data_IF_842577500258
#
_entry.id   IF_842577500258
#
_cell.length_a   1.000
_cell.length_b   1.000
_cell.length_c   1.000
_cell.angle_alpha   90.00
_cell.angle_beta   90.00
_cell.angle_gamma   90.00
#
_symmetry.space_group_name_H-M   'P 1'
#
loop_
_entity.id
_entity.type
_entity.pdbx_description
1 polymer ?
#
# COMPACT_ATOMS: atom_id res chain seq x y z
N UNK A 1 0.59 18.26 24.96
CA UNK A 1 -0.78 18.88 25.12
C UNK A 1 -1.91 18.13 24.21
N UNK A 2 -1.30 17.59 22.68
CA UNK A 2 -1.68 17.34 21.47
C UNK A 2 -2.54 15.57 22.05
N UNK A 3 -2.10 14.58 22.53
CA UNK A 3 -2.26 13.34 22.54
C UNK A 3 -3.11 13.11 23.86
N UNK A 4 -3.07 14.30 24.75
CA UNK A 4 -4.37 14.25 25.79
C UNK A 4 -5.39 14.71 25.06
N UNK A 5 -5.35 15.45 23.93
CA UNK A 5 -6.77 16.20 23.59
C UNK A 5 -6.99 15.18 22.57
N UNK A 6 -7.02 14.30 22.02
CA UNK A 6 -7.16 13.31 21.36
C UNK A 6 -7.65 11.95 21.75
N UNK A 7 -7.04 11.66 23.03
CA UNK A 7 -7.48 10.44 24.24
C UNK A 7 -8.46 11.19 25.05
N UNK A 8 -9.05 12.31 25.23
CA UNK A 8 -9.98 13.15 25.79
C UNK A 8 -11.27 12.66 24.65
N UNK A 9 -11.08 13.03 23.39
CA UNK A 9 -11.82 12.83 22.42
C UNK A 9 -12.22 11.53 22.15
N UNK A 10 -11.29 10.35 22.56
CA UNK A 10 -12.24 9.07 22.33
C UNK A 10 -13.03 8.70 23.42
N UNK A 11 -12.51 9.35 24.66
CA UNK A 11 -13.65 9.42 25.93
C UNK A 11 -14.62 9.86 25.69
N UNK A 12 -14.66 11.27 25.43
CA UNK A 12 -16.02 11.80 25.22
C UNK A 12 -16.61 11.48 23.75
N UNK A 13 -16.27 10.67 22.89
CA UNK A 13 -17.36 10.27 21.89
C UNK A 13 -18.20 9.01 22.60
N UNK A 14 -18.28 8.65 23.33
CA UNK A 14 -18.60 7.53 24.64
C UNK A 14 -19.81 8.44 24.72
N UNK A 15 -19.76 9.75 24.90
CA UNK A 15 -20.91 10.47 25.53
C UNK A 15 -21.47 11.84 24.63
N UNK A 16 -20.82 11.57 23.67
CA UNK A 16 -21.74 13.06 22.55
C UNK A 16 -22.20 12.08 21.60
N UNK A 17 -23.36 12.91 21.14
CA UNK A 17 -24.03 12.13 19.70
C UNK A 17 -23.09 12.22 18.51
N UNK A 18 -22.94 11.52 17.85
CA UNK A 18 -22.28 10.87 16.27
C UNK A 18 -22.31 12.65 15.43
N UNK A 19 -23.12 13.43 15.65
CA UNK A 19 -23.32 14.79 15.01
C UNK A 19 -22.50 15.98 15.41
N UNK A 20 -22.15 15.72 16.55
CA UNK A 20 -21.44 16.68 17.34
C UNK A 20 -20.03 16.38 17.12
N UNK A 21 -19.80 15.66 17.69
CA UNK A 21 -18.53 14.85 17.44
C UNK A 21 -18.31 14.69 15.88
N UNK A 22 -19.33 14.98 14.77
CA UNK A 22 -18.51 15.22 13.39
C UNK A 22 -18.40 16.86 13.50
N UNK A 23 -18.84 17.61 13.94
CA UNK A 23 -18.88 18.77 14.08
C UNK A 23 -17.62 19.57 14.59
N UNK A 24 -17.34 18.50 15.33
CA UNK A 24 -16.05 19.30 16.32
C UNK A 24 -15.21 19.09 15.49
N UNK A 25 -14.49 17.55 15.35
CA UNK A 25 -14.00 17.12 14.11
C UNK A 25 -13.71 18.18 13.11
N UNK A 26 -14.72 18.77 12.44
CA UNK A 26 -14.63 19.62 10.77
C UNK A 26 -13.95 20.94 11.58
N UNK A 27 -14.48 21.01 13.16
CA UNK A 27 -13.53 22.77 13.21
C UNK A 27 -12.35 22.17 13.44
N UNK A 28 -12.01 21.50 13.97
CA UNK A 28 -10.13 21.18 14.56
C UNK A 28 -9.32 20.54 13.13
N UNK A 29 -10.10 20.29 12.18
CA UNK A 29 -9.53 19.97 11.08
C UNK A 29 -9.56 21.57 10.18
N UNK A 30 -10.49 22.17 9.60
CA UNK A 30 -10.52 23.31 9.45
C UNK A 30 -9.31 23.96 9.87
N UNK A 31 -8.90 24.25 11.44
CA UNK A 31 -7.94 24.76 12.46
C UNK A 31 -6.59 24.32 12.24
N UNK A 32 -6.51 22.96 11.78
CA UNK A 32 -5.18 22.54 11.48
C UNK A 32 -4.66 22.56 10.42
N UNK A 33 -5.59 23.03 9.17
CA UNK A 33 -5.10 23.18 7.80
C UNK A 33 -4.58 24.86 7.93
N UNK A 34 -5.24 25.74 8.73
CA UNK A 34 -5.19 27.16 8.90
C UNK A 34 -3.67 27.49 9.29
N UNK A 35 -3.66 26.16 10.51
CA UNK A 35 -2.08 26.12 10.88
C UNK A 35 -0.91 26.01 10.14
N UNK A 36 -1.38 24.50 9.05
CA UNK A 36 -0.35 24.22 8.35
C UNK A 36 -0.19 25.77 7.14
N UNK A 37 -0.99 26.29 6.18
CA UNK A 37 -0.95 27.27 5.55
C UNK A 37 0.00 28.46 5.80
N UNK A 38 -0.81 28.77 7.46
CA UNK A 38 -0.02 29.64 8.32
C UNK A 38 1.69 29.23 8.25
N UNK A 39 2.03 28.41 8.62
CA UNK A 39 3.50 27.57 8.76
C UNK A 39 4.31 27.91 7.32
N UNK A 40 3.92 27.40 6.21
CA UNK A 40 3.99 27.59 4.63
C UNK A 40 4.22 28.55 4.44
N UNK A 41 3.86 29.79 4.83
CA UNK A 41 3.94 31.04 4.72
C UNK A 41 5.70 31.60 4.81
N UNK A 42 5.56 30.87 6.37
CA UNK A 42 7.38 31.11 7.08
C UNK A 42 8.28 30.59 6.03
N UNK A 43 7.90 29.23 5.38
CA UNK A 43 8.78 28.43 4.77
C UNK A 43 9.57 28.90 3.98
N UNK A 44 10.92 29.02 3.67
CA UNK A 44 11.64 30.02 2.80
C UNK A 44 12.00 29.25 1.20
N UNK A 45 11.28 29.66 0.45
CA UNK A 45 11.60 28.65 -1.21
C UNK A 45 13.17 28.61 -1.09
N UNK A 46 12.96 27.33 -2.21
CA UNK A 46 14.08 26.60 -2.39
C UNK A 46 15.54 27.53 -3.06
N UNK A 47 16.59 27.40 -2.64
CA UNK A 47 17.55 28.63 -3.23
C UNK A 47 19.07 27.28 -3.27
N UNK A 48 19.12 26.86 -4.88
CA UNK A 48 19.92 26.44 -5.84
C UNK A 48 21.28 26.53 -5.35
N UNK A 49 22.34 25.68 -5.10
CA UNK A 49 23.42 25.64 -4.89
C UNK A 49 23.55 25.75 -3.02
N UNK A 50 23.07 25.96 -2.30
CA UNK A 50 22.92 25.94 -0.59
C UNK A 50 23.09 24.91 -0.44
N UNK A 51 22.69 23.43 -0.40
CA UNK A 51 22.75 22.28 0.02
C UNK A 51 23.66 21.55 -0.31
N UNK A 52 24.34 20.29 -0.52
CA UNK A 52 24.73 19.61 -1.55
C UNK A 52 23.50 18.51 -1.76
N UNK A 53 23.31 18.27 -3.30
CA UNK A 53 22.58 17.45 -3.43
C UNK A 53 22.55 16.23 -3.37
N UNK A 54 21.26 15.94 -3.18
CA UNK A 54 20.89 14.75 -2.67
C UNK A 54 19.37 14.36 -1.53
N UNK A 55 19.43 13.60 -1.14
CA UNK A 55 17.87 13.32 -0.44
C UNK A 55 17.88 13.21 1.05
N UNK A 56 17.11 14.00 1.70
CA UNK A 56 16.67 14.02 3.41
C UNK A 56 15.26 13.11 2.93
N UNK A 57 15.17 11.70 3.14
CA UNK A 57 13.81 11.07 3.03
C UNK A 57 13.42 11.22 4.51
N UNK A 58 12.04 11.96 4.78
CA UNK A 58 11.33 11.99 6.14
C UNK A 58 10.35 10.91 5.52
N UNK A 59 9.73 10.28 7.40
CA UNK A 59 9.00 9.99 7.34
C UNK A 59 9.17 8.43 8.81
N UNK A 60 8.26 7.66 8.60
CA UNK A 60 8.44 6.43 9.61
C UNK A 60 8.92 5.08 9.27
N UNK A 61 10.29 4.95 9.04
CA UNK A 61 11.07 3.68 8.40
C UNK A 61 11.05 3.02 9.17
N UNK A 62 11.03 3.09 10.65
CA UNK A 62 10.75 1.44 11.09
C UNK A 62 9.26 1.09 11.85
N UNK A 63 8.37 1.85 11.06
CA UNK A 63 6.73 1.11 11.22
C UNK A 63 6.69 -0.30 10.19
N UNK A 64 6.20 -1.15 11.52
CA UNK A 64 5.48 -2.40 10.20
C UNK A 64 4.34 -2.04 9.58
N UNK A 65 4.04 -1.08 9.24
CA UNK A 65 3.26 -0.79 8.25
C UNK A 65 3.44 -0.82 6.57
N UNK A 66 2.32 -1.27 6.22
CA UNK A 66 3.01 -0.84 4.26
C UNK A 66 3.11 0.37 4.19
N UNK A 67 2.82 1.49 4.57
CA UNK A 67 4.28 2.47 4.43
C UNK A 67 5.26 2.59 4.93
N UNK A 68 5.50 2.05 6.00
CA UNK A 68 6.74 2.00 6.02
C UNK A 68 7.81 0.74 5.14
N UNK A 69 7.17 -0.29 4.98
CA UNK A 69 7.82 -0.63 3.23
C UNK A 69 7.97 0.17 2.56
N UNK A 70 6.80 1.19 2.12
CA UNK A 70 7.16 2.34 1.00
C UNK A 70 7.95 2.73 0.96
N UNK A 71 8.39 3.09 1.99
CA UNK A 71 9.46 4.32 2.63
C UNK A 71 10.74 3.23 2.49
N UNK A 72 11.27 2.15 3.52
CA UNK A 72 11.91 1.67 3.19
C UNK A 72 12.10 0.93 1.65
N UNK A 73 11.30 0.29 0.62
CA UNK A 73 11.63 0.47 -0.46
C UNK A 73 12.41 1.69 -1.19
N UNK A 74 11.58 2.94 -1.42
CA UNK A 74 12.42 4.04 -1.52
C UNK A 74 13.76 4.12 -0.75
N UNK A 75 14.53 4.13 0.38
CA UNK A 75 16.02 4.07 0.85
C UNK A 75 16.51 2.69 -0.05
N UNK A 76 16.26 1.97 -0.04
CA UNK A 76 16.76 0.36 -0.56
C UNK A 76 17.07 1.08 -2.32
N UNK A 77 16.12 1.79 -2.60
CA UNK A 77 16.26 2.22 -4.11
C UNK A 77 17.51 3.25 -4.31
N UNK A 78 17.87 4.34 -3.08
CA UNK A 78 18.31 5.37 -3.00
C UNK A 78 19.80 4.65 -2.92
N UNK A 79 19.64 3.81 -1.76
CA UNK A 79 21.13 3.15 -1.74
C UNK A 79 21.98 2.50 -2.59
N UNK A 80 21.06 1.34 -3.32
CA UNK A 80 21.64 0.40 -4.75
C UNK A 80 21.95 1.46 -5.94
N UNK A 81 21.39 2.45 -6.17
CA UNK A 81 21.76 3.17 -6.91
C UNK A 81 23.02 4.71 -6.57
N UNK A 82 23.23 4.50 -5.50
CA UNK A 82 24.19 5.18 -5.33
C UNK A 82 24.13 7.12 -5.06
N UNK A 83 22.81 7.13 -4.64
CA UNK A 83 21.98 8.41 -4.53
C UNK A 83 22.46 8.94 -2.64
N UNK A 84 23.43 9.99 -2.94
CA UNK A 84 23.75 10.55 -1.44
C UNK A 84 22.27 10.67 -0.62
N UNK A 85 21.70 10.25 0.55
CA UNK A 85 20.46 10.24 1.02
C UNK A 85 20.63 9.92 2.60
N UNK A 86 19.93 10.81 3.40
CA UNK A 86 20.09 10.75 5.03
C UNK A 86 18.23 10.33 5.57
N UNK A 87 17.85 9.53 6.80
CA UNK A 87 16.79 9.67 6.89
C UNK A 87 16.22 10.38 8.18
N UNK A 88 15.39 11.40 8.51
CA UNK A 88 15.07 11.88 9.18
C UNK A 88 13.71 11.22 9.21
N UNK A 89 13.96 10.06 10.62
CA UNK A 89 13.09 9.42 11.36
C UNK A 89 11.55 10.01 12.12
N UNK A 90 10.39 10.37 11.38
CA UNK A 90 9.31 10.59 12.08
C UNK A 90 8.12 9.59 12.75
N UNK A 91 8.28 9.77 13.83
CA UNK A 91 7.66 8.84 14.71
C UNK A 91 5.37 8.84 14.53
N UNK A 92 5.06 7.84 14.34
CA UNK A 92 3.68 8.10 13.94
C UNK A 92 3.17 8.42 15.29
N UNK A 93 1.71 9.16 14.86
CA UNK A 93 0.93 9.37 15.94
C UNK A 93 -0.14 8.24 16.16
N UNK A 94 -0.19 7.54 15.56
CA UNK A 94 -0.72 5.95 15.37
C UNK A 94 0.34 5.36 16.66
N UNK A 95 -0.20 4.57 17.72
CA UNK A 95 0.85 3.33 18.23
C UNK A 95 0.94 2.16 17.27
N UNK A 96 1.98 2.56 16.40
CA UNK A 96 2.28 1.68 14.95
C UNK A 96 3.59 1.12 16.05
N UNK A 97 3.84 -0.15 15.96
CA UNK A 97 5.03 -0.91 15.98
C UNK A 97 6.16 -0.55 15.21
N UNK A 98 7.10 -0.02 15.97
CA UNK A 98 8.15 0.57 15.29
C UNK A 98 9.41 0.03 15.63
N UNK A 99 9.75 -1.25 15.20
CA UNK A 99 10.65 -2.70 15.81
C UNK A 99 11.80 -2.83 15.02
N UNK A 100 11.61 -1.99 13.50
CA UNK A 100 12.82 -2.36 12.39
C UNK A 100 13.22 -1.35 12.41
N UNK A 101 14.72 -1.62 12.68
CA UNK A 101 16.00 -0.93 12.79
C UNK A 101 17.11 -1.27 12.06
N UNK A 102 16.98 -1.89 10.96
CA UNK A 102 18.44 -2.06 9.61
C UNK A 102 18.62 -0.68 8.93
N UNK A 103 17.82 0.57 9.41
CA UNK A 103 18.41 1.86 8.88
C UNK A 103 18.56 2.57 9.47
N UNK A 104 18.68 2.46 11.07
CA UNK A 104 19.43 3.37 12.13
C UNK A 104 20.56 3.95 11.58
N UNK A 105 21.38 3.45 11.11
CA UNK A 105 22.95 3.88 10.54
C UNK A 105 22.57 5.08 9.56
N UNK A 106 21.47 5.35 9.20
CA UNK A 106 21.27 6.50 7.91
C UNK A 106 20.48 7.42 8.43
N UNK A 107 19.99 7.32 10.13
CA UNK A 107 19.27 8.06 10.47
C UNK A 107 19.77 9.45 11.18
N UNK A 108 19.38 10.68 11.29
CA UNK A 108 20.20 11.82 11.28
C UNK A 108 19.17 12.90 12.31
N UNK A 109 19.42 13.57 12.73
CA UNK A 109 18.31 14.62 13.34
C UNK A 109 18.10 15.71 12.46
N UNK A 110 19.11 16.13 11.94
CA UNK A 110 19.36 17.10 10.86
C UNK A 110 19.16 16.56 9.28
N UNK A 111 18.47 17.30 8.46
CA UNK A 111 18.48 17.58 7.12
C UNK A 111 19.99 17.87 6.60
N UNK A 112 20.59 17.03 5.64
CA UNK A 112 22.04 17.36 5.09
C UNK A 112 21.71 17.95 3.97
N UNK A 113 20.58 17.38 2.73
CA UNK A 113 21.19 17.40 1.43
C UNK A 113 19.64 18.62 1.66
N UNK A 114 19.68 19.20 -0.21
CA UNK A 114 18.89 20.25 -0.76
C UNK A 114 17.37 19.74 -1.08
N UNK A 115 16.94 17.86 -1.01
CA UNK A 115 15.56 17.86 -1.59
C UNK A 115 15.52 17.00 -0.26
N UNK A 116 14.15 17.70 -0.01
CA UNK A 116 13.27 16.72 1.18
C UNK A 116 12.35 16.08 0.32
N UNK A 117 12.33 14.01 0.52
CA UNK A 117 11.64 13.44 0.09
C UNK A 117 10.38 12.88 1.18
N UNK A 118 9.32 13.79 1.35
CA UNK A 118 8.50 13.30 2.62
C UNK A 118 7.57 12.76 2.63
N UNK A 119 8.02 10.94 2.91
CA UNK A 119 7.28 10.18 2.85
C UNK A 119 5.57 10.24 4.21
N UNK A 120 5.09 10.69 4.14
CA UNK A 120 3.74 10.76 4.71
C UNK A 120 2.38 10.87 4.25
N UNK A 121 1.45 10.46 4.11
CA UNK A 121 0.50 10.41 2.90
C UNK A 121 -0.17 11.79 3.68
N UNK A 122 -1.05 12.09 2.82
CA UNK A 122 -1.64 13.70 2.93
C UNK A 122 -2.90 13.73 3.29
N UNK A 123 -3.60 12.64 4.08
CA UNK A 123 -4.31 11.99 5.01
C UNK A 123 -3.67 12.81 6.50
N UNK A 124 -2.57 12.39 6.71
CA UNK A 124 -1.56 12.93 7.73
C UNK A 124 -0.67 13.53 7.89
N UNK A 125 -0.91 14.55 7.00
CA UNK A 125 0.07 15.74 6.38
C UNK A 125 0.35 16.89 7.04
N UNK A 126 -1.20 17.28 7.40
CA UNK A 126 -1.60 18.44 8.44
C UNK A 126 -1.24 18.42 9.95
N UNK A 127 -0.64 17.51 10.11
CA UNK A 127 -0.41 17.01 11.69
C UNK A 127 1.46 17.16 11.19
N UNK A 128 1.87 16.56 10.68
CA UNK A 128 3.38 16.34 10.62
C UNK A 128 3.84 18.11 9.93
N UNK A 129 3.58 18.11 8.83
CA UNK A 129 3.71 19.28 8.85
C UNK A 129 3.81 21.01 9.16
N UNK A 130 2.55 21.04 10.01
CA UNK A 130 2.67 21.82 11.24
C UNK A 130 3.27 21.63 12.25
N UNK A 131 4.28 20.79 12.70
CA UNK A 131 5.04 20.31 13.76
C UNK A 131 6.12 20.32 12.86
N UNK A 132 6.92 20.17 12.27
CA UNK A 132 8.16 20.39 11.41
C UNK A 132 8.73 22.06 11.54
N UNK A 133 9.87 21.93 12.32
CA UNK A 133 10.97 23.46 12.03
C UNK A 133 11.18 23.79 10.84
N UNK A 134 10.99 24.80 10.77
CA UNK A 134 11.63 25.64 8.86
C UNK A 134 13.06 25.43 8.93
N UNK A 135 14.01 25.10 10.01
CA UNK A 135 15.55 24.41 9.75
C UNK A 135 15.31 23.06 8.59
N UNK A 136 13.65 22.20 8.39
CA UNK A 136 13.91 21.00 7.48
C UNK A 136 13.54 21.02 6.62
N UNK A 137 12.55 22.44 6.57
CA UNK A 137 11.83 23.07 4.63
C UNK A 137 12.52 24.09 4.37
N UNK A 138 13.00 25.20 4.43
CA UNK A 138 14.07 26.27 4.40
C UNK A 138 14.99 25.87 3.55
N UNK A 139 14.86 26.51 2.63
CA UNK A 139 15.39 26.53 1.69
C UNK A 139 16.03 25.24 0.55
N UNK A 140 14.83 23.79 0.57
CA UNK A 140 15.12 23.20 0.30
C UNK A 140 14.13 22.65 -0.91
N UNK A 141 14.04 21.78 -1.49
CA UNK A 141 13.04 21.56 -3.02
C UNK A 141 12.28 20.65 -2.01
N UNK A 142 10.73 20.44 -1.36
CA UNK A 142 10.26 19.90 -0.80
C UNK A 142 8.91 18.95 -1.71
N UNK A 143 9.31 17.68 -1.31
CA UNK A 143 8.65 16.75 -2.52
C UNK A 143 8.05 16.08 -1.56
N UNK A 144 6.57 16.02 -1.63
CA UNK A 144 5.53 15.07 -0.69
C UNK A 144 5.69 13.23 -1.85
N UNK A 145 5.85 12.37 -1.05
CA UNK A 145 5.63 11.27 -1.69
C UNK A 145 4.48 10.11 -0.98
N UNK A 146 3.10 10.52 -2.06
CA UNK A 146 1.89 10.14 -1.85
C UNK A 146 1.53 8.78 -2.13
N UNK A 147 0.45 7.70 -1.24
CA UNK A 147 -0.36 7.11 -1.75
C UNK A 147 -1.85 7.20 -1.51
N UNK A 148 -2.14 7.11 -2.79
CA UNK A 148 -3.69 7.07 -3.02
C UNK A 148 -4.25 6.11 -4.03
N UNK A 149 -5.32 5.57 -3.50
CA UNK A 149 -6.33 4.24 -4.43
C UNK A 149 -7.17 4.70 -5.01
N UNK A 150 -7.20 6.26 -5.80
CA UNK A 150 -8.93 6.08 -6.39
C UNK A 150 -8.32 7.81 -7.28
N UNK A 151 -8.80 7.69 -8.64
CA UNK A 151 -8.95 8.87 -9.38
C UNK A 151 -9.74 10.05 -8.81
N UNK A 152 -9.75 10.22 -7.81
CA UNK A 152 -10.40 11.65 -7.29
C UNK A 152 -9.44 11.37 -6.40
N UNK A 153 -8.82 12.53 -6.00
CA UNK A 153 -8.15 13.08 -4.80
C UNK A 153 -9.13 13.63 -3.84
N UNK A 154 -8.80 13.31 -2.82
CA UNK A 154 -9.79 13.70 -1.39
C UNK A 154 -9.94 15.36 -1.54
N UNK A 155 -10.98 16.16 -1.08
CA UNK A 155 -11.38 17.39 -1.25
C UNK A 155 -9.82 18.00 0.10
N UNK A 156 -10.46 17.23 0.71
CA UNK A 156 -9.80 18.00 2.27
C UNK A 156 -8.53 17.87 2.24
N UNK A 157 -7.90 16.72 1.37
CA UNK A 157 -6.42 17.08 0.96
C UNK A 157 -5.48 17.76 -0.03
N UNK A 158 -6.79 18.46 -0.88
CA UNK A 158 -5.95 19.31 -1.77
C UNK A 158 -5.05 20.50 -1.38
N UNK A 159 -5.31 20.77 -0.53
CA UNK A 159 -4.34 21.84 0.30
C UNK A 159 -3.59 21.58 0.72
N UNK A 160 -2.80 20.27 0.75
CA UNK A 160 -1.50 19.88 1.24
C UNK A 160 -0.60 19.95 0.18
N UNK A 161 -0.77 19.50 -1.19
CA UNK A 161 -0.36 19.96 -2.77
C UNK A 161 0.41 21.23 -2.90
N UNK A 162 -0.36 22.84 -1.87
CA UNK A 162 -0.01 23.90 -2.06
C UNK A 162 1.57 24.58 -1.06
N UNK A 163 1.44 23.00 -0.24
CA UNK A 163 2.44 23.26 0.83
C UNK A 163 3.87 22.88 0.13
N UNK A 164 4.09 21.71 -0.64
CA UNK A 164 5.22 21.25 -1.20
C UNK A 164 5.63 21.68 -2.55
N UNK A 165 7.08 21.67 -2.97
CA UNK A 165 7.21 22.12 -4.65
C UNK A 165 6.75 21.16 -5.92
N UNK A 166 6.85 19.45 -5.30
CA UNK A 166 6.28 18.57 -6.07
C UNK A 166 5.47 17.33 -5.36
N UNK A 167 5.18 16.93 -6.06
CA UNK A 167 4.46 15.34 -5.50
C UNK A 167 5.46 14.41 -6.46
N UNK A 168 5.81 12.70 -5.61
CA UNK A 168 6.15 12.26 -6.30
C UNK A 168 5.27 10.95 -5.85
N UNK A 169 5.36 10.17 -6.56
CA UNK A 169 3.99 8.89 -5.93
C UNK A 169 4.52 7.80 -7.16
N UNK A 170 3.88 6.48 -6.62
CA UNK A 170 4.65 4.95 -7.17
C UNK A 170 3.89 4.71 -8.41
N UNK A 171 2.89 5.36 -8.73
CA UNK A 171 1.85 4.60 -10.26
C UNK A 171 1.87 6.19 -10.53
N UNK A 172 1.73 5.54 -11.75
CA UNK A 172 1.03 6.92 -12.73
C UNK A 172 -0.51 7.09 -12.73
N UNK A 173 -1.28 5.97 -12.52
CA UNK A 173 -2.82 6.20 -11.89
C UNK A 173 -2.76 7.26 -10.60
N UNK A 174 -2.10 7.45 -9.74
CA UNK A 174 -1.96 8.10 -8.56
C UNK A 174 -1.14 9.78 -9.30
N UNK A 175 -0.44 9.82 -10.05
CA UNK A 175 0.03 11.04 -10.54
C UNK A 175 -1.13 11.48 -11.36
N UNK A 176 -2.05 10.86 -12.43
CA UNK A 176 -3.02 11.15 -13.02
C UNK A 176 -4.20 11.42 -12.17
N UNK A 177 -4.16 11.08 -10.93
CA UNK A 177 -5.07 11.69 -9.84
C UNK A 177 -4.85 12.98 -9.65
N UNK A 178 -3.78 13.42 -9.16
CA UNK A 178 -3.09 14.52 -8.30
C UNK A 178 -3.15 15.73 -9.34
N UNK A 179 -2.28 15.49 -10.70
CA UNK A 179 -2.34 16.46 -11.71
C UNK A 179 -4.17 17.06 -11.82
N UNK A 180 -4.78 16.59 -11.60
CA UNK A 180 -6.17 17.36 -11.80
C UNK A 180 -6.16 18.48 -10.95
N UNK A 181 -5.03 18.74 -10.18
CA UNK A 181 -5.95 19.81 -8.85
C UNK A 181 -4.80 20.47 -9.16
N UNK A 182 -3.72 20.78 -9.82
CA UNK A 182 -2.67 21.32 -9.23
C UNK A 182 -1.58 21.64 -11.51
N UNK A 183 -0.91 22.69 -10.78
CA UNK A 183 -0.05 22.92 -12.07
C UNK A 183 1.36 22.65 -11.53
N UNK A 184 1.77 22.14 -10.32
CA UNK A 184 3.16 21.87 -9.75
C UNK A 184 3.59 20.33 -10.40
N UNK A 185 4.82 20.57 -10.31
CA UNK A 185 5.39 18.92 -11.01
C UNK A 185 4.31 17.43 -10.10
N UNK A 186 4.38 16.86 -10.67
CA UNK A 186 3.49 15.51 -10.54
C UNK A 186 4.18 14.34 -11.14
N UNK A 187 5.53 13.64 -10.30
CA UNK A 187 6.14 12.56 -10.67
C UNK A 187 5.75 11.29 -10.77
N UNK A 188 6.17 10.52 -11.64
CA UNK A 188 5.77 9.11 -11.63
C UNK A 188 7.39 8.55 -10.80
N UNK A 189 7.70 7.62 -9.83
CA UNK A 189 8.29 7.58 -8.97
C UNK A 189 8.39 6.33 -8.78
N UNK A 190 8.31 5.33 -9.48
CA UNK A 190 8.29 3.78 -9.44
C UNK A 190 8.87 2.89 -7.81
N UNK A 191 8.08 2.16 -7.38
CA UNK A 191 8.66 0.98 -6.77
C UNK A 191 9.31 0.15 -7.23
N UNK A 192 10.83 -0.28 -6.55
CA UNK A 192 11.41 -1.37 -7.06
C UNK A 192 10.87 -2.44 -6.23
N UNK A 193 11.51 -3.79 -6.62
CA UNK A 193 11.10 -4.84 -6.20
C UNK A 193 12.19 -5.60 -6.16
N UNK A 194 12.66 -5.90 -5.03
CA UNK A 194 13.74 -7.10 -4.71
C UNK A 194 13.19 -7.83 -3.43
N UNK A 195 12.92 -9.78 -3.69
CA UNK A 195 12.99 -10.69 -2.46
C UNK A 195 14.27 -11.66 -2.70
N UNK A 196 14.33 -12.14 -1.48
CA UNK A 196 15.18 -12.96 -0.88
C UNK A 196 14.98 -14.41 -1.76
N UNK A 197 15.65 -14.37 -2.42
CA UNK A 197 15.75 -16.41 -3.18
C UNK A 197 16.49 -17.00 -2.55
N UNK A 198 16.51 -18.16 -2.38
CA UNK A 198 14.95 -18.73 -1.93
C UNK A 198 14.16 -18.04 -0.66
N UNK A 199 13.43 -18.12 -0.38
CA UNK A 199 12.28 -17.65 0.43
C UNK A 199 12.88 -18.49 1.97
N UNK A 200 13.05 -17.85 3.43
CA UNK A 200 13.89 -18.60 4.60
C UNK A 200 12.24 -19.87 5.05
N UNK A 201 11.37 -19.79 4.41
CA UNK A 201 10.08 -20.67 5.42
C UNK A 201 9.77 -21.51 4.20
N UNK A 202 9.20 -22.65 4.83
CA UNK A 202 8.40 -23.53 3.86
C UNK A 202 6.72 -23.63 4.47
N UNK A 203 6.38 -24.57 3.83
CA UNK A 203 4.97 -24.87 3.94
C UNK A 203 4.48 -25.28 5.53
N UNK A 204 5.95 -25.75 6.05
CA UNK A 204 5.90 -26.49 7.65
C UNK A 204 5.57 -25.17 8.35
N UNK A 205 6.35 -24.05 8.51
CA UNK A 205 6.19 -22.59 9.31
C UNK A 205 5.00 -22.21 9.01
N UNK A 206 4.04 -22.92 8.61
CA UNK A 206 2.93 -22.30 8.76
C UNK A 206 1.51 -23.28 9.01
N UNK A 207 1.97 -24.48 9.20
CA UNK A 207 1.07 -25.51 9.84
C UNK A 207 0.36 -26.05 8.13
N UNK A 208 0.78 -26.02 6.82
CA UNK A 208 0.26 -26.15 5.64
C UNK A 208 0.73 -27.35 5.20
N UNK A 209 0.02 -27.92 4.43
CA UNK A 209 0.32 -29.17 3.79
C UNK A 209 0.82 -29.14 2.64
N UNK A 210 1.87 -30.31 2.45
CA UNK A 210 2.39 -30.32 0.91
C UNK A 210 1.93 -30.68 -0.17
N UNK A 211 0.83 -31.50 -0.09
CA UNK A 211 0.11 -31.75 -1.09
C UNK A 211 -1.15 -31.51 -1.23
N UNK A 212 -1.51 -30.65 -1.08
CA UNK A 212 -2.24 -29.73 -1.12
C UNK A 212 -2.47 -28.17 -2.20
N UNK A 213 -3.21 -27.88 -2.94
CA UNK A 213 -3.00 -26.90 -3.89
C UNK A 213 -3.93 -25.89 -3.33
N UNK A 214 -2.93 -24.65 -3.03
CA UNK A 214 -3.33 -23.42 -2.48
C UNK A 214 -3.58 -22.37 -2.42
N UNK A 215 -4.83 -21.61 -2.54
CA UNK A 215 -5.15 -20.51 -3.27
C UNK A 215 -4.79 -19.12 -1.87
N UNK A 216 -4.17 -18.29 -1.94
CA UNK A 216 -3.76 -17.23 -0.63
C UNK A 216 -4.53 -15.74 -0.93
N UNK A 217 -6.05 -15.48 0.04
CA UNK A 217 -6.07 -14.47 0.15
C UNK A 217 -5.61 -13.58 1.18
N UNK A 218 -5.09 -12.25 1.06
CA UNK A 218 -4.47 -11.41 1.80
C UNK A 218 -4.87 -10.09 1.91
N UNK A 219 -4.97 -9.27 3.43
CA UNK A 219 -5.44 -8.26 3.48
C UNK A 219 -5.34 -7.93 4.85
N UNK A 220 -5.01 -6.27 5.47
CA UNK A 220 -5.09 -6.05 6.03
C UNK A 220 -6.22 -5.45 6.96
N UNK A 221 -6.99 -5.77 7.63
CA UNK A 221 -8.33 -5.18 8.35
C UNK A 221 -8.39 -3.46 8.33
N UNK A 222 -7.57 -2.74 8.93
CA UNK A 222 -7.51 -1.64 8.68
C UNK A 222 -7.40 -1.02 7.76
N UNK A 223 -7.38 -1.43 6.30
CA UNK A 223 -7.22 -1.16 4.92
C UNK A 223 -8.65 -0.49 4.50
N UNK A 224 -9.66 -1.07 5.05
CA UNK A 224 -11.36 -0.84 4.40
C UNK A 224 -11.03 -2.01 4.03
N UNK A 225 -11.67 -2.90 4.99
CA UNK A 225 -12.39 -4.26 4.23
C UNK A 225 -12.85 -4.66 2.95
N UNK A 226 -13.80 -3.10 2.90
CA UNK A 226 -14.61 -3.23 1.48
C UNK A 226 -14.17 -2.86 0.43
N UNK A 227 -12.79 -2.11 0.13
CA UNK A 227 -12.07 -2.04 -0.66
C UNK A 227 -11.31 -3.10 -1.29
N UNK A 228 -10.65 -4.01 -0.35
CA UNK A 228 -9.95 -5.25 -0.27
C UNK A 228 -10.68 -6.33 -1.09
N UNK A 229 -12.18 -6.14 -0.73
CA UNK A 229 -13.44 -7.06 -1.56
C UNK A 229 -12.87 -8.47 -1.16
N UNK A 230 -12.46 -9.05 0.23
CA UNK A 230 -12.22 -10.84 0.11
C UNK A 230 -13.30 -11.54 -0.35
N UNK A 231 -14.78 -10.86 0.12
CA UNK A 231 -15.90 -11.55 -0.16
C UNK A 231 -15.96 -12.02 -1.37
N UNK A 232 -15.18 -11.27 -2.31
CA UNK A 232 -15.21 -11.71 -3.99
C UNK A 232 -14.18 -12.55 -3.95
N UNK A 233 -13.11 -12.57 -3.55
CA UNK A 233 -12.26 -13.57 -4.11
C UNK A 233 -12.59 -15.18 -3.34
N UNK A 234 -13.22 -15.39 -1.93
CA UNK A 234 -13.59 -16.69 -1.52
C UNK A 234 -14.90 -16.58 -2.04
N UNK A 235 -15.88 -15.92 -2.73
CA UNK A 235 -16.95 -16.29 -3.88
C UNK A 235 -16.57 -16.73 -5.16
N UNK A 236 -14.96 -16.28 -5.65
CA UNK A 236 -14.24 -17.10 -7.12
C UNK A 236 -14.00 -18.10 -6.62
N UNK A 237 -12.88 -18.61 -5.18
CA UNK A 237 -13.06 -20.01 -4.80
C UNK A 237 -13.78 -20.71 -5.33
N UNK A 238 -14.97 -20.64 -4.28
CA UNK A 238 -16.59 -21.34 -4.08
C UNK A 238 -16.56 -21.63 -5.32
N UNK A 239 -16.65 -20.96 -6.30
CA UNK A 239 -17.96 -20.77 -7.23
C UNK A 239 -16.74 -21.61 -8.34
N UNK A 240 -15.28 -21.77 -8.58
CA UNK A 240 -14.10 -22.62 -8.74
C UNK A 240 -14.55 -23.77 -8.39
N UNK A 241 -14.68 -24.26 -7.09
CA UNK A 241 -14.44 -25.34 -6.23
C UNK A 241 -15.86 -25.59 -5.77
N UNK A 242 -16.49 -26.86 -5.18
CA UNK A 242 -17.99 -26.66 -4.43
C UNK A 242 -16.99 -27.62 -3.32
N UNK A 243 -17.44 -27.72 -2.43
CA UNK A 243 -16.89 -28.53 -0.82
C UNK A 243 -16.06 -29.82 -1.35
N UNK A 244 -16.80 -30.19 -2.03
CA UNK A 244 -16.93 -31.83 -1.79
C UNK A 244 -15.98 -32.02 -2.81
N UNK A 245 -15.48 -30.88 -4.19
CA UNK A 245 -14.42 -31.45 -5.32
C UNK A 245 -12.97 -30.79 -4.74
N UNK A 246 -13.58 -29.75 -3.86
CA UNK A 246 -12.31 -29.18 -3.27
C UNK A 246 -11.53 -30.24 -2.15
N UNK A 247 -12.37 -30.80 -1.66
CA UNK A 247 -12.28 -31.62 -0.31
C UNK A 247 -11.29 -32.91 -1.42
N UNK A 248 -11.91 -33.63 -2.58
CA UNK A 248 -11.62 -34.71 -3.17
C UNK A 248 -10.53 -34.91 -4.00
N UNK A 249 -10.05 -32.97 -4.41
CA UNK A 249 -9.03 -32.75 -5.29
C UNK A 249 -7.70 -32.30 -4.43
N UNK A 250 -8.21 -32.23 -3.20
CA UNK A 250 -7.22 -31.46 -2.25
C UNK A 250 -6.70 -29.79 -2.64
N UNK A 251 -8.08 -29.26 -3.10
CA UNK A 251 -7.36 -27.87 -2.59
C UNK A 251 -8.04 -27.18 -1.49
N UNK A 252 -7.44 -25.53 -1.45
CA UNK A 252 -7.66 -25.11 -0.24
C UNK A 252 -7.66 -23.80 -0.65
N UNK A 253 -7.47 -23.07 0.39
CA UNK A 253 -7.16 -21.88 0.66
C UNK A 253 -6.93 -20.86 2.05
N UNK A 254 -5.95 -20.25 1.69
CA UNK A 254 -5.13 -19.34 3.09
C UNK A 254 -5.97 -18.46 2.89
N UNK A 255 -6.48 -18.04 4.32
CA UNK A 255 -7.16 -16.60 4.58
C UNK A 255 -5.78 -15.83 5.69
N UNK A 256 -4.89 -15.20 4.72
CA UNK A 256 -3.24 -14.03 5.93
C UNK A 256 -4.67 -12.86 5.98
N UNK A 257 -5.08 -12.43 7.31
CA UNK A 257 -5.31 -11.09 8.26
C UNK A 257 -4.52 -10.59 8.57
N UNK A 258 -4.22 -9.23 8.79
CA UNK A 258 -3.56 -8.38 9.57
C UNK A 258 -4.60 -7.66 10.28
N UNK A 259 -4.31 -7.23 11.71
CA UNK A 259 -5.07 -6.69 12.49
C UNK A 259 -6.83 -6.68 12.63
N UNK A 260 -6.81 -8.32 12.22
CA UNK A 260 -8.21 -8.62 13.05
C UNK A 260 -8.44 -8.55 13.85
N UNK A 261 -9.75 -7.20 13.36
CA UNK A 261 -10.57 -6.45 14.44
C UNK A 261 -11.38 -6.88 15.58
N UNK A 262 -11.87 -8.06 15.15
CA UNK A 262 -12.88 -8.95 15.61
C UNK A 262 -12.87 -10.37 15.13
N UNK A 263 -13.63 -11.22 16.43
CA UNK A 263 -13.14 -12.66 16.21
C UNK A 263 -14.75 -13.17 15.27
N UNK A 264 -15.52 -11.93 15.25
CA UNK A 264 -16.98 -11.77 14.64
C UNK A 264 -16.40 -11.85 13.00
N UNK A 265 -15.85 -11.32 12.83
CA UNK A 265 -15.28 -11.40 11.23
C UNK A 265 -14.83 -12.40 10.75
N UNK A 266 -13.53 -13.15 11.69
CA UNK A 266 -13.10 -14.12 11.32
C UNK A 266 -14.35 -15.19 11.29
N UNK A 267 -15.13 -15.52 12.04
CA UNK A 267 -16.10 -16.18 12.15
C UNK A 267 -17.22 -16.26 11.02
N UNK A 268 -17.61 -15.08 10.82
CA UNK A 268 -18.33 -14.79 9.34
C UNK A 268 -17.78 -15.02 8.23
N UNK A 269 -16.26 -15.09 8.28
CA UNK A 269 -15.58 -15.72 6.89
C UNK A 269 -15.48 -17.33 6.80
N UNK A 270 -15.40 -18.02 8.24
CA UNK A 270 -15.41 -19.35 8.61
C UNK A 270 -16.70 -19.76 8.25
N UNK A 271 -17.78 -19.53 8.78
CA UNK A 271 -19.31 -19.80 8.16
C UNK A 271 -19.30 -19.72 6.83
N UNK A 272 -19.13 -18.85 6.07
CA UNK A 272 -18.57 -19.34 4.55
C UNK A 272 -18.28 -20.34 4.06
N UNK A 273 -17.35 -20.51 4.39
CA UNK A 273 -16.36 -21.79 4.14
C UNK A 273 -16.43 -22.99 4.52
N UNK A 274 -17.57 -23.05 5.34
CA UNK A 274 -18.65 -24.61 5.86
C UNK A 274 -18.26 -25.92 4.98
N UNK A 275 -18.05 -26.45 5.11
CA UNK A 275 -17.72 -28.03 4.23
C UNK A 275 -16.34 -28.25 3.31
N UNK A 276 -15.89 -27.07 3.86
CA UNK A 276 -13.94 -27.45 3.09
C UNK A 276 -13.16 -27.31 4.01
N UNK A 277 -12.31 -28.62 3.63
CA UNK A 277 -11.88 -29.36 4.77
C UNK A 277 -10.47 -28.50 5.00
N UNK A 278 -9.73 -27.89 3.22
CA UNK A 278 -8.37 -27.17 3.54
C UNK A 278 -8.50 -25.70 3.57
N UNK A 279 -8.89 -25.68 4.54
CA UNK A 279 -9.15 -23.75 5.35
C UNK A 279 -8.14 -23.59 6.09
N UNK A 280 -7.14 -22.43 6.09
CA UNK A 280 -6.10 -22.24 6.91
C UNK A 280 -6.51 -20.32 7.17
N UNK A 281 -6.43 -20.64 8.67
CA UNK A 281 -6.71 -18.96 8.34
C UNK A 281 -5.60 -18.31 9.35
N UNK A 282 -4.39 -17.36 8.96
CA UNK A 282 -3.36 -16.84 9.57
C UNK A 282 -3.98 -15.16 10.01
N UNK A 283 -3.67 -15.59 11.42
CA UNK A 283 -4.73 -14.04 11.77
C UNK A 283 -3.51 -13.34 13.29
N UNK A 284 -2.33 -13.85 12.82
CA UNK A 284 -0.90 -13.33 13.72
C UNK A 284 -0.53 -12.34 12.85
N UNK A 285 0.31 -11.06 13.71
CA UNK A 285 1.17 -10.50 12.64
C UNK A 285 2.21 -11.52 12.39
N UNK A 286 2.95 -11.53 10.97
CA UNK A 286 4.16 -12.38 10.58
C UNK A 286 4.94 -10.74 10.11
N UNK A 287 6.54 -11.80 10.39
CA UNK A 287 7.57 -10.56 10.05
C UNK A 287 7.56 -10.54 8.25
N UNK A 288 8.57 -9.37 8.30
CA UNK A 288 8.32 -9.52 6.24
C UNK A 288 9.18 -10.45 5.62
N UNK A 289 9.59 -10.95 6.41
CA UNK A 289 10.62 -12.50 5.35
C UNK A 289 9.49 -13.54 5.75
N UNK A 290 8.77 -13.57 6.90
CA UNK A 290 7.90 -14.93 6.46
C UNK A 290 6.25 -14.38 5.95
N UNK A 291 5.86 -13.20 5.53
CA UNK A 291 4.65 -12.77 4.65
C UNK A 291 5.32 -13.19 3.14
N UNK A 292 7.17 -13.01 2.73
CA UNK A 292 7.30 -13.33 1.76
C UNK A 292 7.15 -15.11 1.31
N UNK A 293 7.41 -16.03 2.74
CA UNK A 293 7.91 -16.93 2.54
C UNK A 293 5.99 -17.69 2.15
N UNK A 294 5.04 -17.05 3.12
CA UNK A 294 3.51 -17.50 2.84
C UNK A 294 3.47 -17.19 1.10
N UNK A 295 4.04 -16.10 0.57
CA UNK A 295 3.10 -15.95 -0.65
C UNK A 295 4.28 -16.86 -1.08
N UNK A 296 5.24 -17.12 -0.99
CA UNK A 296 6.05 -18.34 -2.07
C UNK A 296 5.32 -19.54 -1.69
N UNK A 297 4.61 -19.93 -0.69
CA UNK A 297 4.49 -21.30 -0.17
C UNK A 297 3.30 -21.23 -0.64
N UNK A 298 2.34 -20.74 -1.09
CA UNK A 298 0.59 -20.74 -2.16
C UNK A 298 1.30 -20.73 -3.10
N UNK A 299 0.24 -21.49 -4.04
CA UNK A 299 0.28 -21.99 -5.12
C UNK A 299 -0.37 -20.82 -6.57
N UNK A 300 -0.93 -19.59 -6.17
CA UNK A 300 -2.15 -19.22 -6.44
C UNK A 300 -2.36 -17.68 -5.51
N UNK A 301 -1.81 -16.57 -5.95
CA UNK A 301 -2.46 -15.72 -5.29
C UNK A 301 -3.86 -14.96 -5.61
N UNK A 302 -4.84 -14.16 -4.63
CA UNK A 302 -5.93 -14.29 -5.43
C UNK A 302 -6.30 -12.51 -4.14
N UNK A 303 -6.55 -11.03 -5.46
CA UNK A 303 -6.91 -9.96 -4.82
C UNK A 303 -7.75 -9.72 -6.01
N UNK A 304 -9.13 -9.82 -5.58
CA UNK A 304 -10.50 -8.95 -6.20
C UNK A 304 -10.46 -7.95 -5.46
N UNK A 305 -9.92 -7.02 -5.26
CA UNK A 305 -9.58 -5.75 -4.35
C UNK A 305 -10.85 -4.81 -5.41
N UNK A 306 -11.39 -3.55 -5.13
CA UNK A 306 -12.35 -2.68 -5.44
C UNK A 306 -10.62 -1.32 -6.54
N UNK A 307 -9.55 -1.16 -5.69
CA UNK A 307 -8.86 -0.13 -6.16
C UNK A 307 -7.62 -0.51 -5.19
N UNK A 308 -6.58 0.13 -5.88
CA UNK A 308 -4.82 -0.06 -5.01
C UNK A 308 -4.00 0.70 -5.51
N UNK A 309 -3.61 1.34 -4.23
CA UNK A 309 -2.78 2.49 -4.51
C UNK A 309 -1.28 2.31 -5.49
N UNK A 310 -0.72 0.71 -5.10
CA UNK A 310 0.32 0.20 -5.90
C UNK A 310 -0.25 -1.60 -6.24
N UNK A 311 -0.53 -1.93 -5.09
CA UNK A 311 -0.49 -3.57 -5.13
C UNK A 311 0.93 -4.53 -4.81
N UNK A 312 1.56 -3.67 -3.53
CA UNK A 312 2.67 -5.05 -2.84
C UNK A 312 2.10 -6.12 -3.03
N UNK A 313 1.72 -6.81 -2.36
CA UNK A 313 1.32 -8.26 -2.29
C UNK A 313 0.97 -9.04 -3.81
N UNK A 314 0.60 -7.91 -4.57
CA UNK A 314 0.32 -8.89 -6.26
C UNK A 314 1.91 -8.98 -6.73
N UNK A 315 2.40 -7.60 -6.34
CA UNK A 315 4.04 -7.83 -7.32
C UNK A 315 4.90 -8.56 -6.59
N UNK A 316 4.92 -8.92 -4.91
CA UNK A 316 5.63 -9.86 -4.31
C UNK A 316 5.18 -11.21 -4.56
N UNK A 317 4.02 -11.44 -4.68
CA UNK A 317 3.91 -12.96 -4.71
C UNK A 317 4.16 -12.97 -7.00
N UNK A 318 3.69 -12.24 -7.45
CA UNK A 318 4.57 -12.37 -8.68
C UNK A 318 5.86 -12.71 -8.85
N UNK A 319 6.86 -11.81 -8.07
CA UNK A 319 8.32 -11.88 -7.83
C UNK A 319 8.76 -13.04 -7.91
N UNK A 320 8.04 -13.52 -6.52
CA UNK A 320 8.39 -15.08 -5.76
C UNK A 320 7.59 -16.22 -6.80
N UNK A 321 7.24 -15.89 -7.69
CA UNK A 321 6.44 -17.32 -9.20
C UNK A 321 5.06 -17.16 -8.63
N UNK A 322 4.66 -16.88 -7.80
CA UNK A 322 3.13 -17.28 -7.60
C UNK A 322 2.33 -16.62 -8.64
N UNK A 323 1.96 -17.04 -9.18
CA UNK A 323 0.43 -16.90 -9.99
C UNK A 323 -0.47 -15.93 -9.35
N UNK A 324 -0.65 -14.77 -10.15
CA UNK A 324 -1.95 -13.76 -9.38
C UNK A 324 -3.19 -13.69 -10.18
N UNK A 325 -4.39 -14.03 -9.71
CA UNK A 325 -5.74 -13.55 -10.31
C UNK A 325 -5.93 -12.28 -9.66
N UNK A 326 -6.39 -11.04 -10.32
CA UNK A 326 -6.09 -9.45 -9.58
C UNK A 326 -7.41 -9.05 -10.70
N UNK A 327 -7.99 -8.17 -9.86
CA UNK A 327 -8.42 -6.86 -10.33
C UNK A 327 -8.05 -6.00 -11.18
N UNK A 328 -8.60 -5.85 -12.89
CA UNK A 328 -7.62 -5.45 -13.56
C UNK A 328 -8.18 -3.74 -13.45
N UNK A 329 -8.09 -3.26 -12.37
CA UNK A 329 -8.20 -1.70 -12.50
C UNK A 329 -6.86 -1.29 -11.11
N UNK A 330 -6.88 -0.33 -11.34
CA UNK A 330 -6.22 0.75 -10.64
C UNK A 330 -4.48 0.28 -10.35
N UNK A 331 -3.71 1.30 -10.12
CA UNK A 331 -2.16 0.97 -10.14
C UNK A 331 -1.69 -0.21 -10.19
N UNK A 332 -1.88 -1.20 -9.86
CA UNK A 332 -1.40 -2.59 -10.30
C UNK A 332 -1.57 -2.95 -11.81
N UNK A 333 -2.44 -2.23 -12.63
CA UNK A 333 -2.83 -2.44 -13.92
C UNK A 333 -1.10 -1.90 -14.69
N UNK A 334 -0.31 -1.43 -14.06
CA UNK A 334 0.77 -0.69 -14.87
C UNK A 334 2.20 -1.69 -14.46
N UNK A 335 2.10 -2.33 -13.66
CA UNK A 335 3.20 -3.69 -13.59
C UNK A 335 2.58 -5.22 -13.71
N UNK A 336 1.51 -5.21 -14.32
CA UNK A 336 0.28 -6.40 -14.63
C UNK A 336 -0.09 -6.91 -16.06
N UNK A 337 0.25 -7.75 -16.94
CA UNK A 337 -0.19 -7.59 -18.14
C UNK A 337 -1.01 -9.32 -18.15
N UNK A 338 -1.70 -9.36 -19.63
CA UNK A 338 -2.37 -10.29 -19.73
C UNK A 338 -1.97 -11.86 -19.48
N UNK A 339 -0.62 -11.54 -20.19
CA UNK A 339 0.40 -12.83 -20.06
C UNK A 339 1.13 -12.83 -19.14
N UNK A 340 1.26 -12.10 -18.00
CA UNK A 340 2.04 -11.94 -16.84
C UNK A 340 0.91 -12.27 -15.59
N UNK A 341 -0.41 -12.12 -15.48
CA UNK A 341 -1.34 -12.40 -14.75
C UNK A 341 -2.45 -13.01 -14.77
N UNK A 342 -3.16 -12.91 -14.03
CA UNK A 342 -4.83 -13.43 -14.59
C UNK A 342 -5.93 -12.23 -14.77
N UNK A 343 -6.23 -11.53 -15.36
CA UNK A 343 -6.49 -10.14 -15.20
C UNK A 343 -8.15 -10.11 -15.13
N UNK A 344 -8.68 -10.07 -14.18
CA UNK A 344 -10.51 -10.34 -13.71
C UNK A 344 -11.04 -8.46 -14.35
N UNK A 345 -11.77 -8.50 -15.14
CA UNK A 345 -12.05 -7.78 -15.46
C UNK A 345 -13.67 -7.21 -14.74
N UNK A 346 -14.32 -6.13 -14.42
CA UNK A 346 -15.59 -5.55 -13.60
C UNK A 346 -16.18 -4.66 -14.00
N UNK A 347 -17.19 -3.86 -13.28
CA UNK A 347 -17.78 -2.93 -13.55
C UNK A 347 -17.98 -1.53 -12.36
N UNK A 348 -18.04 -0.61 -12.75
CA UNK A 348 -17.34 0.57 -11.92
C UNK A 348 -18.52 0.36 -11.16
N UNK A 349 -18.86 0.12 -9.56
CA UNK A 349 -19.82 0.92 -8.75
C UNK A 349 -19.67 2.13 -7.98
N UNK A 350 -20.57 3.26 -7.70
CA UNK A 350 -20.71 4.47 -7.32
C UNK A 350 -20.41 4.05 -5.47
N UNK A 351 -20.00 4.81 -4.82
CA UNK A 351 -20.53 4.90 -3.40
C UNK A 351 -21.47 5.45 -3.20
N UNK A 352 -22.25 5.08 -2.43
CA UNK A 352 -23.29 5.58 -2.01
C UNK A 352 -23.42 6.05 -0.84
N UNK A 353 -22.39 6.06 0.26
CA UNK A 353 -21.95 6.65 1.35
C UNK A 353 -20.27 7.03 1.71
N UNK A 354 -19.83 8.13 2.33
CA UNK A 354 -18.72 8.09 2.64
C UNK A 354 -17.99 6.45 3.45
N UNK A 355 -17.14 5.87 3.32
CA UNK A 355 -16.24 5.16 3.65
C UNK A 355 -14.86 5.20 3.80
N UNK A 356 -14.54 5.82 5.10
CA UNK A 356 -13.41 6.04 5.77
C UNK A 356 -13.27 7.37 4.79
N UNK A 357 -11.92 7.37 4.03
CA UNK A 357 -10.98 8.50 3.45
C UNK A 357 -11.88 8.93 1.88
N UNK A 358 -13.22 7.68 1.14
CA UNK A 358 -13.50 7.52 0.13
C UNK A 358 -14.75 8.06 0.09
N UNK A 359 -14.69 9.58 -0.81
CA UNK A 359 -15.98 10.07 -0.58
C UNK A 359 -17.15 9.40 -1.28
N UNK A 360 -18.76 9.69 -0.76
CA UNK A 360 -19.83 9.35 -1.48
C UNK A 360 -19.58 9.92 -3.13
N UNK A 361 -19.83 9.41 -4.25
CA UNK A 361 -20.12 9.15 -5.58
C UNK A 361 -18.77 8.98 -6.01
N UNK A 362 -17.39 8.42 -5.44
CA UNK A 362 -16.17 7.92 -5.91
C UNK A 362 -16.64 6.80 -6.45
N UNK A 363 -15.98 6.16 -7.21
CA UNK A 363 -15.74 4.75 -8.17
C UNK A 363 -14.98 3.33 -7.29
N UNK A 364 -15.51 2.71 -7.25
CA UNK A 364 -14.80 1.27 -6.84
C UNK A 364 -15.18 0.53 -8.50
N UNK A 365 -14.15 -0.51 -8.36
CA UNK A 365 -14.36 -1.84 -9.72
C UNK A 365 -14.84 -3.20 -9.04
N UNK A 366 -15.83 -3.22 -9.37
CA UNK A 366 -16.26 -4.83 -8.71
C UNK A 366 -16.22 -5.46 -9.79
N UNK A 367 -14.79 -6.66 -8.97
CA UNK A 367 -14.69 -7.65 -10.32
C UNK A 367 -15.67 -8.58 -10.44
N UNK A 368 -15.46 -9.12 -11.76
CA UNK A 368 -16.48 -10.29 -12.32
C UNK A 368 -15.83 -11.85 -11.92
N UNK A 369 -17.14 -12.08 -11.12
CA UNK A 369 -16.55 -13.30 -10.21
C UNK A 369 -16.47 -14.34 -10.79
N UNK A 370 -17.20 -14.25 -12.05
CA UNK A 370 -17.34 -15.52 -13.02
C UNK A 370 -16.07 -15.46 -13.87
N UNK A 371 -15.47 -14.34 -14.09
CA UNK A 371 -14.55 -14.63 -15.21
C UNK A 371 -13.53 -14.67 -13.91
N UNK A 372 -13.37 -14.38 -12.49
CA UNK A 372 -12.32 -14.80 -11.95
C UNK A 372 -12.40 -16.30 -11.11
N UNK A 373 -13.43 -16.70 -11.17
CA UNK A 373 -13.97 -18.59 -11.13
C UNK A 373 -13.28 -19.09 -12.55
N UNK A 374 -13.46 -19.05 -13.64
CA UNK A 374 -12.35 -19.35 -14.60
C UNK A 374 -11.25 -19.35 -14.42
N UNK A 375 -10.34 -18.45 -13.96
CA UNK A 375 -9.08 -18.40 -13.80
C UNK A 375 -8.55 -19.26 -12.86
N UNK A 376 -8.89 -19.56 -11.37
CA UNK A 376 -9.14 -19.79 -10.51
C UNK A 376 -9.23 -21.55 -10.85
N UNK A 377 -10.13 -21.57 -11.19
CA UNK A 377 -9.68 -23.08 -12.07
C UNK A 377 -9.02 -23.57 -12.97
N UNK A 378 -9.14 -22.42 -14.12
CA UNK A 378 -7.75 -23.11 -15.42
C UNK A 378 -6.77 -23.06 -14.66
N UNK A 379 -6.09 -22.51 -13.79
CA UNK A 379 -4.97 -22.49 -13.26
C UNK A 379 -4.15 -24.01 -12.06
N UNK A 380 -5.36 -24.17 -11.83
CA UNK A 380 -5.63 -25.79 -11.16
C UNK A 380 -5.85 -26.75 -12.24
N UNK A 381 -6.43 -26.67 -13.37
CA UNK A 381 -6.58 -27.86 -14.07
C UNK A 381 -5.79 -27.64 -15.62
N UNK A 382 -4.86 -26.67 -15.81
CA UNK A 382 -3.86 -26.38 -17.16
C UNK A 382 -2.72 -26.18 -16.29
N UNK A 383 -2.01 -27.26 -16.06
CA UNK A 383 -0.18 -26.55 -15.78
C UNK A 383 0.40 -26.14 -16.56
N UNK A 384 0.09 -26.17 -18.13
CA UNK A 384 0.75 -25.52 -18.50
C UNK A 384 0.64 -23.85 -18.84
N UNK A 385 -0.65 -23.63 -19.07
CA UNK A 385 -1.37 -22.73 -18.69
C UNK A 385 -0.50 -21.38 -17.06
N UNK A 386 -0.68 -22.32 -16.22
CA UNK A 386 0.06 -22.22 -14.85
C UNK A 386 1.50 -22.06 -15.02
N UNK A 387 2.18 -22.71 -15.76
CA UNK A 387 3.25 -22.43 -15.38
C UNK A 387 4.16 -21.24 -16.27
N UNK A 388 3.02 -20.67 -17.51
CA UNK A 388 3.17 -19.89 -18.51
C UNK A 388 3.00 -18.55 -17.52
N UNK A 389 2.35 -18.21 -16.89
CA UNK A 389 1.88 -17.31 -16.07
C UNK A 389 2.29 -17.01 -15.15
N UNK A 390 3.07 -17.88 -14.41
CA UNK A 390 4.07 -17.78 -13.53
C UNK A 390 5.37 -17.09 -14.03
N UNK A 391 5.94 -17.72 -15.15
CA UNK A 391 7.40 -17.35 -15.65
C UNK A 391 7.29 -16.21 -15.99
N UNK A 392 6.47 -15.98 -16.83
CA UNK A 392 6.26 -14.68 -17.52
C UNK A 392 5.88 -13.32 -16.50
N UNK A 393 5.05 -13.88 -14.96
CA UNK A 393 4.82 -13.02 -14.19
C UNK A 393 5.80 -12.52 -13.14
N UNK A 394 6.48 -13.72 -13.02
CA UNK A 394 8.33 -13.35 -12.41
C UNK A 394 8.92 -12.44 -13.26
N UNK A 395 9.28 -13.05 -14.32
CA UNK A 395 10.29 -12.07 -15.31
C UNK A 395 9.61 -10.81 -15.65
N UNK A 396 8.29 -10.63 -15.75
CA UNK A 396 7.53 -9.17 -16.57
C UNK A 396 7.96 -7.92 -14.65
N UNK A 397 7.72 -8.86 -14.11
CA UNK A 397 7.83 -7.73 -12.50
C UNK A 397 9.22 -7.58 -12.08
N UNK A 398 10.49 -8.13 -12.52
CA UNK A 398 11.33 -8.14 -12.17
C UNK A 398 12.25 -7.39 -12.92
N UNK A 399 12.09 -7.53 -14.28
CA UNK A 399 12.28 -5.88 -15.26
C UNK A 399 11.65 -4.86 -15.13
N UNK A 400 10.51 -4.65 -14.54
CA UNK A 400 9.51 -3.73 -14.70
C UNK A 400 9.92 -2.92 -13.21
N UNK A 401 9.92 -3.64 -12.12
CA UNK A 401 10.01 -2.86 -10.85
C UNK A 401 11.77 -3.27 -10.25
N UNK A 402 12.72 -2.51 -11.47
CA UNK A 402 13.88 -2.97 -11.33
C UNK A 402 14.71 -1.55 -10.49
N UNK A 403 15.88 -1.48 -9.80
CA UNK A 403 15.75 -0.70 -8.54
C UNK A 403 16.91 0.15 -10.07
N UNK A 404 16.91 -0.14 -11.08
CA UNK A 404 17.80 0.70 -12.34
C UNK A 404 16.72 1.77 -12.58
N UNK A 405 15.50 1.31 -12.93
CA UNK A 405 13.93 1.81 -13.46
C UNK A 405 13.72 2.88 -12.71
N UNK A 406 13.63 2.57 -11.46
CA UNK A 406 13.25 3.25 -10.12
C UNK A 406 14.53 4.83 -10.20
N UNK A 407 15.29 3.85 -9.72
CA UNK A 407 17.14 4.86 -9.20
C UNK A 407 16.54 6.20 -10.63
N UNK A 408 16.79 5.70 -11.64
CA UNK A 408 16.72 6.27 -13.33
C UNK A 408 15.42 7.48 -12.96
N UNK A 409 14.90 7.46 -13.08
CA UNK A 409 13.80 8.41 -12.10
C UNK A 409 13.76 9.23 -11.36
N UNK A 410 14.55 8.90 -10.40
CA UNK A 410 14.60 9.85 -9.03
C UNK A 410 15.91 10.55 -10.00
N UNK A 411 17.10 9.81 -10.49
CA UNK A 411 18.06 11.03 -11.12
C UNK A 411 18.18 12.10 -11.95
N UNK A 412 17.00 11.37 -12.60
CA UNK A 412 16.67 12.30 -13.70
C UNK A 412 15.71 13.72 -12.93
N UNK A 413 15.32 13.51 -11.45
CA UNK A 413 14.31 14.75 -11.27
C UNK A 413 15.25 15.30 -10.19
N UNK A 414 16.38 14.79 -9.79
CA UNK A 414 17.28 15.48 -9.44
C UNK A 414 18.40 16.31 -9.89
N UNK A 415 18.66 16.24 -11.84
CA UNK A 415 19.48 16.63 -12.54
C UNK A 415 18.08 17.90 -13.05
N UNK A 416 16.78 17.90 -12.87
CA UNK A 416 16.02 18.97 -13.40
C UNK A 416 15.68 20.29 -11.91
N UNK A 417 16.08 19.64 -10.90
CA UNK A 417 16.03 20.81 -9.71
C UNK A 417 17.71 21.26 -9.52
N UNK A 418 18.72 20.39 -9.83
CA UNK A 418 19.85 21.12 -9.30
C UNK A 418 20.34 21.84 -10.66
#
# INVERSE_FOLDING_TARGET
MKQRIFKILRVLKVYMPDWSVALFRKYLEKRLYRKMLKKHKTVRPYEKGKYEMGINLIGNIRSETGLGESMRILARVLKENEIPFVILNVDSWANEDNNIHDWDDYIVEKPKYAINVIHINAGEWVRYYSDFSNEILDYRYNVAYWLWELETFPKIWRPCIDTVDAVWAPSQFICDCIKKYTKKPVVHVPYAMWLKEPVSYGRDAFDLPEDVFLYLLMYDFRSVSERKNPKASISAFKKAFSSEEANEKKVGLIIKVNNAATESEVAGLKKQLEGYKYIYFITKNLSREMVESLEAAADVLISLHRAEGFGLPMAEAMFLGTPTVVTNWSANSEFITEDSACLVDGEFIKLSSQIGPYEKGNRWMDANVDQASEYVRRLYDDKEYYESIKNNGASYVRERLSYERAGNSIKTQMEKIG
#
